data_IF_515344255798
#
_entry.id   IF_515344255798
#
_cell.length_a   1.000
_cell.length_b   1.000
_cell.length_c   1.000
_cell.angle_alpha   90.00
_cell.angle_beta   90.00
_cell.angle_gamma   90.00
#
_symmetry.space_group_name_H-M   'P 1'
#
loop_
_entity.id
_entity.type
_entity.pdbx_description
1 polymer ?
#
# COMPACT_ATOMS: atom_id res chain seq x y z
N UNK A 1 83.60 -9.15 -50.85
CA UNK A 1 83.99 -8.54 -49.97
C UNK A 1 83.73 -8.40 -48.42
N UNK A 2 83.65 -9.33 -47.46
CA UNK A 2 85.16 -10.28 -47.33
C UNK A 2 85.10 -9.48 -45.64
N UNK A 3 85.18 -10.01 -44.75
CA UNK A 3 85.56 -10.08 -43.65
C UNK A 3 85.09 -9.61 -42.15
N UNK A 4 84.36 -10.88 -41.57
CA UNK A 4 85.14 -12.20 -40.84
C UNK A 4 86.38 -10.87 -39.70
N UNK A 5 86.05 -11.67 -38.55
CA UNK A 5 86.68 -12.61 -37.04
C UNK A 5 85.93 -11.77 -36.46
N UNK A 6 85.55 -12.22 -34.79
CA UNK A 6 85.80 -13.79 -34.23
C UNK A 6 85.36 -13.85 -32.64
N UNK A 7 84.56 -14.92 -32.24
CA UNK A 7 84.70 -15.96 -31.42
C UNK A 7 85.63 -15.15 -29.74
N UNK A 8 85.26 -15.17 -29.00
CA UNK A 8 85.16 -16.07 -27.68
C UNK A 8 84.05 -16.42 -26.87
N UNK A 9 83.32 -17.85 -26.96
CA UNK A 9 83.58 -18.68 -25.83
C UNK A 9 82.93 -18.97 -24.73
N UNK A 10 81.93 -19.42 -24.59
CA UNK A 10 81.29 -20.22 -23.47
C UNK A 10 81.98 -20.48 -22.52
N UNK A 11 81.40 -21.52 -21.25
CA UNK A 11 80.27 -21.69 -20.95
C UNK A 11 80.10 -21.70 -18.99
N UNK A 12 78.83 -21.79 -18.53
CA UNK A 12 78.98 -23.26 -17.38
C UNK A 12 77.64 -22.74 -16.32
N UNK A 13 76.70 -23.46 -16.69
CA UNK A 13 75.81 -24.08 -15.29
C UNK A 13 75.06 -23.03 -14.29
N UNK A 14 73.60 -23.76 -14.33
CA UNK A 14 72.60 -23.99 -13.21
C UNK A 14 72.15 -22.62 -12.49
N UNK A 15 70.79 -22.62 -12.05
CA UNK A 15 70.39 -22.93 -11.21
C UNK A 15 68.58 -22.85 -11.61
N UNK A 16 67.88 -23.83 -11.18
CA UNK A 16 65.92 -23.86 -11.11
C UNK A 16 65.56 -22.76 -10.31
N UNK A 17 64.45 -22.26 -11.08
CA UNK A 17 63.31 -22.12 -11.03
C UNK A 17 62.94 -21.07 -9.31
N UNK A 18 62.15 -20.11 -9.53
CA UNK A 18 60.64 -19.78 -8.82
C UNK A 18 60.26 -17.95 -9.34
N UNK A 19 58.99 -17.70 -8.88
CA UNK A 19 58.34 -16.97 -9.34
C UNK A 19 57.78 -17.21 -10.95
N UNK A 20 56.59 -17.70 -10.78
CA UNK A 20 54.99 -17.69 -9.97
C UNK A 20 54.88 -16.31 -9.85
N UNK A 21 53.48 -16.29 -11.17
CA UNK A 21 51.94 -15.76 -10.99
C UNK A 21 52.30 -13.95 -10.01
N UNK A 22 52.05 -13.03 -10.48
CA UNK A 22 50.76 -11.78 -10.37
C UNK A 22 49.85 -11.76 -11.05
N UNK A 23 49.33 -12.64 -11.04
CA UNK A 23 47.70 -12.58 -11.25
C UNK A 23 46.95 -11.55 -9.93
N UNK A 24 46.90 -9.98 -10.56
CA UNK A 24 46.33 -9.30 -9.50
C UNK A 24 44.83 -10.04 -8.81
N UNK A 25 44.94 -10.15 -7.72
CA UNK A 25 43.80 -10.40 -6.90
C UNK A 25 42.31 -9.83 -7.20
N UNK A 26 41.94 -10.43 -8.49
CA UNK A 26 40.07 -10.15 -8.66
C UNK A 26 39.60 -9.83 -7.22
N UNK A 27 39.26 -8.95 -6.17
CA UNK A 27 38.56 -9.15 -5.45
C UNK A 27 36.84 -9.52 -5.78
N UNK A 28 36.35 -10.17 -4.88
CA UNK A 28 35.34 -10.76 -5.83
C UNK A 28 33.97 -9.63 -5.70
N UNK A 29 33.73 -9.55 -6.64
CA UNK A 29 32.61 -8.08 -6.55
C UNK A 29 31.25 -8.57 -5.74
N UNK A 30 30.81 -8.05 -4.86
CA UNK A 30 29.76 -8.16 -3.59
C UNK A 30 28.85 -9.12 -4.74
N UNK A 31 27.83 -9.55 -3.51
CA UNK A 31 26.97 -9.99 -4.64
C UNK A 31 25.62 -9.06 -4.85
N UNK A 32 25.62 -9.61 -6.33
CA UNK A 32 24.46 -8.64 -7.27
C UNK A 32 23.27 -8.81 -6.56
N UNK A 33 23.34 -10.28 -6.17
CA UNK A 33 21.95 -10.76 -6.80
C UNK A 33 20.91 -10.21 -5.20
N UNK A 34 21.10 -10.10 -3.95
CA UNK A 34 20.22 -9.21 -2.98
C UNK A 34 19.79 -8.02 -3.37
N UNK A 35 20.62 -7.07 -4.41
CA UNK A 35 19.89 -5.91 -4.58
C UNK A 35 19.32 -5.97 -5.50
N UNK A 36 19.20 -7.01 -6.60
CA UNK A 36 18.00 -7.73 -7.48
C UNK A 36 16.49 -8.32 -6.68
N UNK A 37 16.70 -8.94 -6.03
CA UNK A 37 15.63 -9.44 -5.23
C UNK A 37 15.02 -8.48 -4.36
N UNK A 38 15.31 -7.54 -3.87
CA UNK A 38 15.10 -6.30 -3.09
C UNK A 38 14.47 -5.26 -4.03
N UNK A 39 14.94 -4.87 -5.05
CA UNK A 39 14.12 -4.22 -6.47
C UNK A 39 12.74 -4.80 -6.88
N UNK A 40 12.99 -6.27 -7.12
CA UNK A 40 11.69 -7.33 -7.48
C UNK A 40 10.64 -7.19 -5.97
N UNK A 41 11.37 -7.35 -5.26
CA UNK A 41 10.22 -7.16 -3.77
C UNK A 41 9.42 -5.85 -3.55
N UNK A 42 10.34 -4.60 -4.02
CA UNK A 42 9.96 -3.20 -3.81
C UNK A 42 9.04 -3.24 -5.14
N UNK A 43 9.30 -3.75 -5.90
CA UNK A 43 8.29 -3.68 -7.38
C UNK A 43 7.25 -4.09 -7.12
N UNK A 44 7.22 -5.45 -7.15
CA UNK A 44 5.65 -6.48 -6.52
C UNK A 44 4.83 -5.40 -5.24
N UNK A 45 5.12 -4.94 -4.42
CA UNK A 45 5.00 -3.85 -3.04
C UNK A 45 4.23 -2.68 -4.02
N UNK A 46 5.23 -1.94 -4.47
CA UNK A 46 4.74 -1.12 -5.28
C UNK A 46 3.10 -1.35 -6.28
N UNK A 47 3.33 -2.47 -6.89
CA UNK A 47 2.26 -3.27 -8.19
C UNK A 47 0.83 -3.08 -7.13
N UNK A 48 1.09 -3.96 -5.84
CA UNK A 48 0.53 -4.06 -4.96
C UNK A 48 -0.32 -3.31 -4.21
N UNK A 49 0.30 -1.70 -3.90
CA UNK A 49 -0.26 -0.60 -3.23
C UNK A 49 -1.18 0.13 -4.47
N UNK A 50 -0.79 -0.02 -5.70
CA UNK A 50 -1.88 0.98 -6.44
C UNK A 50 -2.53 -0.20 -7.01
N UNK A 51 -2.94 -1.41 -6.76
CA UNK A 51 -3.71 -2.20 -7.19
C UNK A 51 -5.15 -1.90 -5.67
N UNK A 52 -4.28 -1.31 -4.71
CA UNK A 52 -5.35 -1.23 -3.78
C UNK A 52 -5.72 -0.03 -4.19
N UNK A 53 -5.00 1.21 -4.88
CA UNK A 53 -5.85 2.61 -4.63
C UNK A 53 -6.73 2.55 -5.90
N UNK A 54 -6.65 1.74 -6.74
CA UNK A 54 -7.75 1.15 -7.93
C UNK A 54 -8.94 0.69 -7.00
N UNK A 55 -9.03 -0.80 -6.24
CA UNK A 55 -9.74 -1.06 -5.87
C UNK A 55 -10.43 -0.31 -4.40
N UNK A 56 -9.92 0.53 -3.71
CA UNK A 56 -10.13 1.51 -3.07
C UNK A 56 -11.37 2.75 -4.04
N UNK A 57 -10.34 3.17 -5.22
CA UNK A 57 -11.20 3.85 -6.11
C UNK A 57 -12.81 3.55 -6.81
N UNK A 58 -12.73 2.25 -6.95
CA UNK A 58 -14.29 1.70 -7.53
C UNK A 58 -14.80 1.98 -5.94
N UNK A 59 -14.58 0.97 -5.10
CA UNK A 59 -15.07 1.22 -3.46
C UNK A 59 -15.92 2.75 -3.36
N UNK A 60 -15.00 3.32 -3.19
CA UNK A 60 -15.43 5.07 -3.16
C UNK A 60 -16.19 5.33 -4.28
N UNK A 61 -15.97 5.35 -5.19
CA UNK A 61 -17.39 5.46 -5.88
C UNK A 61 -18.66 4.72 -6.15
N UNK A 62 -18.30 3.72 -5.40
CA UNK A 62 -19.79 2.88 -5.24
C UNK A 62 -20.88 3.20 -3.99
N UNK A 63 -19.77 3.94 -2.97
CA UNK A 63 -20.30 4.20 -1.78
C UNK A 63 -20.43 5.86 -1.89
N UNK A 64 -20.27 6.63 -2.57
CA UNK A 64 -20.77 7.87 -2.76
C UNK A 64 -22.01 7.97 -3.61
N UNK A 65 -22.30 7.19 -4.98
CA UNK A 65 -23.35 6.58 -5.36
C UNK A 65 -24.72 5.86 -4.22
N UNK A 66 -24.15 5.18 -3.94
CA UNK A 66 -25.46 4.40 -2.61
C UNK A 66 -25.76 5.77 -1.55
N UNK A 67 -24.84 6.87 -1.20
CA UNK A 67 -24.78 7.55 -0.14
C UNK A 67 -25.74 8.69 -0.77
N UNK A 68 -25.73 9.47 -2.03
CA UNK A 68 -26.05 10.09 -2.82
C UNK A 68 -27.43 9.46 -3.43
N UNK A 69 -27.70 8.24 -3.95
CA UNK A 69 -29.25 7.49 -4.11
C UNK A 69 -29.82 7.24 -2.78
N UNK A 70 -29.53 7.26 -1.69
CA UNK A 70 -29.85 6.88 -0.49
C UNK A 70 -30.29 8.34 0.19
N UNK A 71 -29.90 9.46 -0.14
CA UNK A 71 -30.12 10.51 0.71
C UNK A 71 -31.28 11.02 1.58
N UNK A 72 -32.43 10.69 0.96
CA UNK A 72 -33.67 11.04 1.52
C UNK A 72 -34.50 9.42 1.92
N UNK A 73 -34.04 8.49 1.48
CA UNK A 73 -34.47 7.51 2.43
C UNK A 73 -33.82 6.32 2.60
N UNK A 74 -33.67 6.76 4.51
CA UNK A 74 -32.62 5.62 4.84
C UNK A 74 -31.05 6.37 4.69
N UNK A 75 -30.63 7.46 4.74
CA UNK A 75 -30.12 7.92 4.70
C UNK A 75 -28.27 7.00 4.97
N UNK A 76 -27.29 6.85 4.12
CA UNK A 76 -26.04 6.12 4.52
C UNK A 76 -25.30 6.74 5.29
N UNK A 77 -24.20 6.43 6.30
CA UNK A 77 -23.43 7.60 6.92
C UNK A 77 -22.09 7.80 5.69
N UNK A 78 -21.56 9.14 5.82
CA UNK A 78 -20.70 9.63 5.28
C UNK A 78 -19.07 8.89 5.11
N UNK A 79 -19.14 7.88 6.31
CA UNK A 79 -18.50 6.70 6.55
C UNK A 79 -18.39 5.78 5.78
N UNK A 80 -17.49 5.01 5.46
CA UNK A 80 -17.57 3.56 5.57
C UNK A 80 -16.38 2.95 5.52
N UNK A 81 -15.97 1.47 5.73
CA UNK A 81 -14.68 0.79 5.89
C UNK A 81 -15.08 -0.24 4.92
N UNK A 82 -13.50 -0.72 4.67
CA UNK A 82 -13.47 -1.82 3.71
C UNK A 82 -12.37 -2.64 4.49
N UNK A 83 -11.69 -3.45 4.92
CA UNK A 83 -11.04 -4.68 4.69
C UNK A 83 -10.42 -5.70 3.68
N UNK A 84 -9.57 -5.23 3.43
CA UNK A 84 -8.94 -5.41 2.29
C UNK A 84 -8.24 -6.82 2.34
N UNK A 85 -8.29 -7.79 1.16
CA UNK A 85 -7.69 -9.31 1.19
C UNK A 85 -6.24 -9.10 -0.08
N UNK A 86 -5.87 -9.66 -0.08
CA UNK A 86 -5.27 -10.01 -1.84
C UNK A 86 -5.65 -11.46 -1.86
N UNK A 87 -6.07 -11.96 -3.16
CA UNK A 87 -5.72 -13.40 -3.58
C UNK A 87 -4.58 -13.68 -4.24
N UNK A 88 -4.05 -15.14 -4.03
CA UNK A 88 -3.56 -15.88 -4.46
C UNK A 88 -2.75 -15.70 -5.59
N UNK A 89 -3.38 -14.98 -6.14
CA UNK A 89 -2.92 -14.46 -8.07
C UNK A 89 -3.39 -12.80 -7.69
N UNK A 90 -2.83 -12.12 -6.96
CA UNK A 90 -2.63 -10.87 -6.70
C UNK A 90 -3.29 -10.23 -6.77
N UNK A 91 -4.90 -10.51 -6.95
CA UNK A 91 -6.03 -9.71 -7.01
C UNK A 91 -6.34 -9.19 -5.67
N UNK A 92 -6.66 -7.84 -5.64
CA UNK A 92 -7.50 -7.13 -4.65
C UNK A 92 -8.91 -7.43 -4.52
N UNK A 93 -9.29 -7.56 -3.16
CA UNK A 93 -10.53 -8.02 -2.94
C UNK A 93 -10.90 -7.25 -1.96
N UNK A 94 -12.22 -6.59 -1.67
CA UNK A 94 -13.19 -6.02 -0.63
C UNK A 94 -13.88 -6.66 0.34
N UNK A 95 -13.86 -6.66 1.17
CA UNK A 95 -15.48 -6.64 2.52
C UNK A 95 -15.76 -5.51 3.10
N UNK A 96 -16.37 -4.82 2.86
CA UNK A 96 -17.28 -3.64 2.93
C UNK A 96 -18.24 -3.43 4.14
N UNK A 97 -18.15 -2.21 5.15
CA UNK A 97 -19.07 -1.42 5.71
C UNK A 97 -19.80 -1.01 5.67
N UNK A 98 -21.32 -0.72 5.40
CA UNK A 98 -21.53 0.33 5.14
C UNK A 98 -22.53 0.75 6.32
N UNK A 99 -22.54 1.56 6.69
CA UNK A 99 -23.38 2.05 8.31
C UNK A 99 -24.86 3.27 7.57
N UNK A 100 -25.91 3.44 7.97
CA UNK A 100 -26.76 4.11 8.30
C UNK A 100 -26.50 5.22 9.04
N UNK A 101 -27.04 6.62 8.41
CA UNK A 101 -26.52 8.04 9.21
C UNK A 101 -27.02 7.61 10.92
N UNK A 102 -26.05 8.53 10.99
CA UNK A 102 -26.63 8.66 12.62
C UNK A 102 -25.50 9.27 13.23
N UNK A 103 -25.85 9.19 14.72
CA UNK A 103 -24.90 10.15 15.68
C UNK A 103 -23.54 8.96 15.94
N UNK A 104 -23.71 7.68 15.42
CA UNK A 104 -22.92 6.90 15.60
C UNK A 104 -21.82 6.50 14.76
N UNK A 105 -22.49 6.78 13.39
CA UNK A 105 -22.04 6.65 12.16
C UNK A 105 -20.63 7.91 11.64
N UNK A 106 -21.78 9.21 12.08
CA UNK A 106 -21.31 10.60 11.33
C UNK A 106 -19.73 10.81 11.86
N UNK A 107 -19.72 10.47 12.75
CA UNK A 107 -18.12 10.45 13.28
C UNK A 107 -17.23 10.05 12.78
N UNK A 108 -15.91 9.82 12.29
CA UNK A 108 -15.18 9.19 11.82
C UNK A 108 -14.36 8.18 13.11
N UNK A 109 -13.85 9.02 13.74
CA UNK A 109 -12.76 9.11 14.43
C UNK A 109 -13.66 7.83 15.90
N UNK A 110 -14.80 8.84 16.44
CA UNK A 110 -15.67 7.60 17.22
C UNK A 110 -16.03 6.33 17.18
N UNK A 111 -16.32 6.69 15.73
CA UNK A 111 -16.84 5.01 14.82
C UNK A 111 -15.67 4.06 14.81
N UNK A 112 -14.52 4.09 14.78
CA UNK A 112 -12.99 3.83 14.62
C UNK A 112 -12.90 3.23 15.71
N UNK A 113 -13.44 3.66 16.97
CA UNK A 113 -12.80 3.48 18.08
C UNK A 113 -14.12 1.99 18.66
N UNK A 114 -15.12 2.19 18.54
CA UNK A 114 -16.49 1.47 18.60
C UNK A 114 -16.12 0.30 17.40
N UNK A 115 -15.75 0.23 16.16
CA UNK A 115 -15.49 -0.60 15.67
C UNK A 115 -14.12 -1.38 15.98
N UNK A 116 -13.06 -0.46 17.02
CA UNK A 116 -11.86 -1.45 17.47
C UNK A 116 -12.50 -2.32 18.99
N UNK A 117 -13.32 -1.77 19.66
CA UNK A 117 -13.30 -2.28 20.71
C UNK A 117 -14.73 -3.33 20.60
N UNK A 118 -15.13 -3.68 18.92
CA UNK A 118 -15.64 -4.98 18.60
C UNK A 118 -15.50 -6.12 18.45
N UNK A 119 -14.20 -5.72 17.82
CA UNK A 119 -12.91 -6.43 17.69
C UNK A 119 -12.52 -7.00 19.01
N UNK A 120 -12.38 -6.04 19.80
CA UNK A 120 -11.49 -6.67 20.96
C UNK A 120 -12.37 -7.45 21.62
N UNK A 121 -13.76 -6.90 21.91
CA UNK A 121 -14.59 -8.48 22.64
C UNK A 121 -14.81 -8.90 21.92
N UNK A 122 -14.35 -9.91 20.00
CA UNK A 122 -14.73 -11.41 19.92
C UNK A 122 -13.77 -11.99 19.77
N UNK A 123 -12.46 -11.06 20.78
CA UNK A 123 -11.16 -12.07 20.85
C UNK A 123 -10.59 -12.83 19.40
N UNK A 124 -9.75 -14.14 19.94
CA UNK A 124 -8.70 -14.85 18.83
C UNK A 124 -10.17 -15.22 17.93
N UNK A 125 -9.51 -15.73 16.52
CA UNK A 125 -10.33 -16.11 15.34
C UNK A 125 -11.23 -15.18 14.95
N UNK A 126 -11.37 -13.47 15.01
CA UNK A 126 -11.91 -12.90 14.44
C UNK A 126 -11.83 -12.64 12.89
N UNK A 127 -12.91 -13.32 12.21
CA UNK A 127 -13.08 -12.69 10.61
C UNK A 127 -13.80 -11.50 10.35
N UNK A 128 -13.10 -10.51 9.79
CA UNK A 128 -13.85 -9.09 9.63
C UNK A 128 -14.90 -9.01 8.56
N UNK A 129 -14.66 -10.30 7.58
CA UNK A 129 -15.36 -10.37 6.40
C UNK A 129 -16.63 -11.10 6.75
N UNK A 130 -16.56 -12.18 8.13
CA UNK A 130 -17.98 -12.01 8.21
C UNK A 130 -18.37 -11.57 9.49
N UNK A 131 -18.03 -11.02 10.46
CA UNK A 131 -18.42 -10.30 11.59
C UNK A 131 -18.95 -8.82 11.71
N UNK A 132 -18.10 -8.28 10.93
CA UNK A 132 -17.76 -6.71 10.97
C UNK A 132 -18.32 -5.80 9.41
N UNK A 133 -18.36 -6.95 8.20
CA UNK A 133 -19.04 -6.72 6.96
C UNK A 133 -20.10 -6.86 6.53
N UNK A 134 -21.10 -6.04 6.34
CA UNK A 134 -22.61 -6.66 5.47
C UNK A 134 -22.43 -6.41 3.98
N UNK A 135 -21.17 -6.02 3.46
CA UNK A 135 -20.82 -6.97 1.62
C UNK A 135 -19.58 -7.36 1.54
N UNK A 136 -19.51 -8.37 1.26
CA UNK A 136 -17.92 -9.20 1.07
C UNK A 136 -17.91 -9.51 -0.50
N UNK A 137 -16.93 -9.17 -1.20
CA UNK A 137 -16.75 -9.81 -2.18
C UNK A 137 -16.29 -11.33 -2.11
N UNK A 138 -16.99 -12.64 -3.52
CA UNK A 138 -16.71 -13.47 -3.09
C UNK A 138 -15.12 -13.87 -3.47
N UNK A 139 -14.51 -14.33 -2.96
CA UNK A 139 -12.82 -14.28 -2.90
C UNK A 139 -12.73 -15.70 -2.35
N UNK A 140 -11.20 -16.17 -3.16
CA UNK A 140 -10.09 -17.10 -3.20
C UNK A 140 -10.11 -17.64 -1.58
N UNK A 141 -10.14 -18.57 -0.64
CA UNK A 141 -10.86 -19.32 0.86
C UNK A 141 -9.22 -19.02 1.08
N UNK A 142 -8.06 -18.89 -0.23
CA UNK A 142 -6.79 -18.62 0.41
C UNK A 142 -6.28 -16.96 0.67
N UNK A 143 -7.07 -16.36 0.25
CA UNK A 143 -7.04 -14.42 0.13
C UNK A 143 -6.81 -14.42 1.39
N UNK A 144 -5.27 -13.67 1.86
CA UNK A 144 -4.65 -12.99 2.97
C UNK A 144 -5.24 -11.43 3.30
N UNK A 145 -5.17 -11.56 4.62
CA UNK A 145 -5.85 -10.05 4.92
C UNK A 145 -4.28 -8.94 4.61
N UNK A 146 -4.69 -7.78 3.67
CA UNK A 146 -3.86 -7.00 3.51
C UNK A 146 -4.30 -5.50 3.99
N UNK A 147 -4.96 -5.65 4.92
CA UNK A 147 -5.15 -4.01 5.52
C UNK A 147 -6.11 -3.58 5.41
N UNK A 148 -6.48 -2.20 6.19
CA UNK A 148 -7.68 -1.63 6.43
C UNK A 148 -8.09 -0.06 5.17
N UNK A 149 -9.05 0.06 4.74
CA UNK A 149 -9.52 1.58 3.97
C UNK A 149 -10.67 1.84 4.67
N UNK A 150 -10.19 3.08 5.14
CA UNK A 150 -11.54 3.74 5.17
C UNK A 150 -11.59 5.12 4.38
N UNK A 151 -12.79 5.23 4.08
CA UNK A 151 -13.56 6.48 3.07
C UNK A 151 -14.59 7.19 4.37
N UNK A 152 -14.43 8.49 4.12
CA UNK A 152 -15.23 9.53 4.00
C UNK A 152 -15.47 10.70 2.64
N UNK A 153 -17.08 10.86 3.00
CA UNK A 153 -17.31 12.00 2.13
C UNK A 153 -17.76 13.50 2.92
N UNK A 154 -16.88 13.27 4.31
CA UNK A 154 -16.46 14.44 4.76
C UNK A 154 -15.29 14.80 3.86
N UNK A 155 -14.51 15.69 3.28
CA UNK A 155 -12.97 16.33 2.92
C UNK A 155 -12.96 17.58 3.31
N UNK A 156 -11.86 17.98 3.51
CA UNK A 156 -11.56 19.65 3.20
C UNK A 156 -11.95 20.02 2.36
N UNK A 157 -12.41 19.87 1.26
CA UNK A 157 -12.28 20.63 0.34
C UNK A 157 -13.96 20.80 0.33
N UNK A 158 -14.58 20.00 1.10
CA UNK A 158 -16.49 19.62 0.97
C UNK A 158 -16.71 18.67 2.09
N UNK A 159 -17.71 19.67 2.73
CA UNK A 159 -18.37 18.87 4.02
C UNK A 159 -19.42 17.76 3.22
N UNK A 160 -20.05 16.38 3.57
CA UNK A 160 -21.02 15.64 2.82
C UNK A 160 -22.47 16.45 3.28
N UNK A 161 -22.77 16.95 4.51
CA UNK A 161 -23.98 17.58 4.53
C UNK A 161 -24.17 19.06 3.42
N UNK A 162 -23.02 19.33 2.93
CA UNK A 162 -23.01 20.81 2.23
C UNK A 162 -23.46 20.40 0.79
N UNK A 163 -23.50 19.17 0.35
CA UNK A 163 -23.27 18.31 -0.98
C UNK A 163 -24.87 18.42 -1.77
N UNK A 164 -25.75 19.20 -1.10
CA UNK A 164 -27.34 19.36 -1.68
C UNK A 164 -27.76 19.46 -2.86
N UNK A 165 -26.30 19.76 -4.02
CA UNK A 165 -26.98 20.24 -5.19
C UNK A 165 -26.15 19.37 -6.50
N UNK A 166 -25.25 18.55 -6.07
CA UNK A 166 -24.54 17.31 -6.57
C UNK A 166 -25.37 16.05 -7.44
N UNK A 167 -25.42 16.06 -8.04
CA UNK A 167 -26.37 15.22 -8.98
C UNK A 167 -25.93 13.94 -9.99
N UNK A 168 -24.30 13.93 -9.50
CA UNK A 168 -23.82 12.86 -9.97
C UNK A 168 -22.47 12.30 -8.93
N UNK A 169 -22.48 11.18 -8.66
CA UNK A 169 -21.44 9.86 -8.10
C UNK A 169 -20.48 10.81 -7.98
N UNK A 170 -20.01 11.24 -9.27
CA UNK A 170 -18.29 11.64 -9.62
C UNK A 170 -18.05 13.29 -9.31
N UNK A 171 -19.04 13.86 -9.21
CA UNK A 171 -19.10 14.81 -8.11
C UNK A 171 -18.68 15.09 -6.33
N UNK A 172 -19.18 13.79 -5.82
CA UNK A 172 -18.99 13.59 -4.48
C UNK A 172 -17.28 13.51 -4.50
N UNK A 173 -17.09 14.77 -3.35
CA UNK A 173 -15.90 14.19 -3.03
C UNK A 173 -15.34 12.93 -2.26
N UNK A 174 -14.06 12.22 -1.88
CA UNK A 174 -13.88 11.16 -1.21
C UNK A 174 -12.70 11.10 -1.08
N UNK A 175 -12.45 11.31 0.55
CA UNK A 175 -11.14 10.86 1.40
C UNK A 175 -11.16 9.05 1.96
N UNK A 176 -9.73 8.94 1.83
CA UNK A 176 -9.31 7.65 1.41
C UNK A 176 -8.18 7.88 3.06
N UNK A 177 -8.57 7.25 4.14
CA UNK A 177 -7.34 6.77 4.71
C UNK A 177 -7.17 5.20 4.45
N UNK A 178 -5.91 4.53 4.41
CA UNK A 178 -5.45 3.61 3.94
C UNK A 178 -4.23 2.97 5.06
N UNK A 179 -4.23 1.82 5.72
CA UNK A 179 -3.54 1.41 6.18
C UNK A 179 -3.50 -0.32 5.85
N UNK A 180 -1.90 -0.79 5.26
CA UNK A 180 -1.64 -2.01 4.87
C UNK A 180 -0.70 -2.52 6.02
N UNK A 181 -0.71 -4.04 5.57
CA UNK A 181 0.07 -5.02 6.53
C UNK A 181 1.62 -4.97 6.51
N UNK A 182 2.13 -4.15 5.16
CA UNK A 182 3.49 -4.03 5.04
C UNK A 182 3.80 -2.80 5.81
N UNK A 183 3.17 -2.21 6.79
CA UNK A 183 3.05 -0.95 6.98
C UNK A 183 3.01 1.03 6.42
N UNK A 184 2.62 0.30 5.08
CA UNK A 184 1.71 1.38 4.15
C UNK A 184 0.75 2.55 4.60
N UNK A 185 1.15 3.77 4.55
CA UNK A 185 0.02 4.34 4.60
C UNK A 185 -0.91 5.39 3.16
N UNK A 186 -1.57 5.28 3.23
CA UNK A 186 -2.42 5.99 1.72
C UNK A 186 -3.22 7.22 2.60
N UNK A 187 -2.87 8.23 2.16
CA UNK A 187 -3.88 9.16 2.05
C UNK A 187 -4.75 9.46 0.45
N UNK A 188 -5.27 9.52 0.33
CA UNK A 188 -6.15 9.57 -0.91
C UNK A 188 -7.80 10.26 -1.04
N UNK A 189 -7.46 11.45 -2.05
CA UNK A 189 -8.37 12.20 -2.34
C UNK A 189 -9.13 11.92 -4.07
N UNK A 190 -10.38 11.71 -3.52
CA UNK A 190 -10.99 11.56 -4.97
C UNK A 190 -12.30 13.16 -5.08
N UNK A 191 -11.52 13.59 -6.12
CA UNK A 191 -12.79 14.98 -6.21
C UNK A 191 -12.21 15.27 -7.62
N UNK A 192 -13.86 15.51 -7.82
CA UNK A 192 -13.54 16.60 -10.01
C UNK A 192 -13.17 15.17 -10.63
N UNK A 193 -13.03 14.06 -10.24
CA UNK A 193 -12.66 12.77 -11.20
C UNK A 193 -10.85 13.27 -11.09
N UNK A 194 -10.14 13.89 -10.10
CA UNK A 194 -8.83 13.78 -9.75
C UNK A 194 -8.54 12.95 -8.51
N UNK A 195 -7.47 12.35 -8.93
CA UNK A 195 -7.10 11.35 -7.49
C UNK A 195 -5.62 11.95 -7.31
N UNK A 196 -5.54 12.09 -5.82
CA UNK A 196 -4.00 12.76 -5.36
C UNK A 196 -4.14 11.80 -4.16
N UNK A 197 -2.97 11.53 -4.26
CA UNK A 197 -2.11 10.29 -3.01
C UNK A 197 -1.21 10.60 -2.69
N UNK A 198 -0.90 10.70 -1.44
CA UNK A 198 0.07 10.99 -0.39
C UNK A 198 0.21 9.68 -0.12
N UNK A 199 1.48 9.02 -0.05
CA UNK A 199 2.21 7.76 0.64
C UNK A 199 3.54 7.62 1.98
N UNK A 200 3.48 6.95 2.75
CA UNK A 200 4.43 6.34 3.28
C UNK A 200 5.64 5.64 2.59
N UNK A 201 5.09 5.02 1.34
CA UNK A 201 6.28 3.83 0.69
C UNK A 201 5.67 4.92 -0.61
N UNK A 202 7.07 3.55 -1.44
CA UNK A 202 7.01 4.14 -3.05
C UNK A 202 5.49 3.65 -3.62
N UNK A 203 5.30 3.70 -4.43
CA UNK A 203 4.15 3.63 -5.83
C UNK A 203 4.57 3.76 -7.18
N UNK A 204 6.47 4.03 -7.31
CA UNK A 204 6.43 4.16 -8.47
C UNK A 204 6.56 2.82 -9.28
N UNK A 205 6.19 1.82 -10.51
CA UNK A 205 6.55 0.68 -10.55
C UNK A 205 7.12 0.93 -12.28
N UNK A 206 8.32 0.41 -12.89
CA UNK A 206 8.36 0.22 -13.55
C UNK A 206 8.05 0.09 -15.14
N UNK A 207 7.97 0.80 -16.33
CA UNK A 207 6.82 0.62 -17.21
C UNK A 207 5.70 0.36 -17.09
N UNK A 208 5.12 1.02 -16.34
CA UNK A 208 3.71 1.46 -16.05
C UNK A 208 3.14 2.91 -16.11
N UNK A 209 1.59 3.23 -16.71
CA UNK A 209 1.16 4.56 -16.91
C UNK A 209 1.72 5.49 -15.80
N UNK A 210 2.46 6.33 -15.29
CA UNK A 210 2.66 6.94 -14.49
C UNK A 210 1.24 7.49 -13.60
N UNK A 211 1.47 6.59 -12.19
CA UNK A 211 0.62 7.69 -11.42
C UNK A 211 0.80 8.78 -10.45
N UNK A 212 0.43 10.20 -10.68
CA UNK A 212 1.13 11.18 -9.58
C UNK A 212 0.96 10.73 -8.38
N UNK A 213 1.34 10.93 -7.47
CA UNK A 213 1.94 10.69 -5.90
C UNK A 213 2.50 11.33 -5.41
N UNK A 214 2.78 11.68 -3.66
CA UNK A 214 3.19 12.64 -3.27
C UNK A 214 3.89 12.29 -2.04
N UNK A 215 5.07 11.95 -1.86
CA UNK A 215 6.00 11.00 -0.76
C UNK A 215 5.62 11.62 0.68
N UNK A 216 5.20 11.36 1.66
CA UNK A 216 4.96 11.84 2.72
C UNK A 216 5.20 11.31 4.07
N UNK A 217 6.33 10.81 4.39
CA UNK A 217 6.95 10.06 5.50
C UNK A 217 6.27 9.99 6.68
N UNK A 218 5.90 11.32 7.39
CA UNK A 218 5.52 11.46 8.08
C UNK A 218 3.67 12.10 8.18
N UNK A 219 2.85 11.10 7.50
CA UNK A 219 1.53 10.95 7.39
C UNK A 219 0.71 11.21 8.43
N UNK A 220 1.21 10.60 9.50
CA UNK A 220 0.58 10.50 10.43
C UNK A 220 0.62 11.51 11.63
N UNK A 221 1.80 12.42 11.04
CA UNK A 221 1.67 14.00 12.18
C UNK A 221 1.20 14.91 11.75
N UNK A 222 0.57 14.85 10.92
CA UNK A 222 -0.42 15.88 10.39
C UNK A 222 -1.40 16.14 10.84
N UNK A 223 -1.59 17.52 11.61
CA UNK A 223 -2.62 17.80 12.54
C UNK A 223 -3.88 17.43 12.34
N UNK A 224 -4.22 17.87 11.09
CA UNK A 224 -5.74 17.98 10.10
C UNK A 224 -5.64 16.21 10.36
N UNK A 225 -5.01 15.08 10.18
CA UNK A 225 -5.43 14.11 10.07
C UNK A 225 -5.02 12.77 11.15
N UNK A 226 -4.42 13.62 12.27
CA UNK A 226 -3.57 12.61 13.22
C UNK A 226 -4.63 11.36 13.71
N UNK A 227 -5.60 12.61 14.60
CA UNK A 227 -6.52 11.32 15.59
C UNK A 227 -7.24 10.12 14.19
N UNK A 228 -7.27 10.76 13.15
CA UNK A 228 -8.04 9.56 12.06
C UNK A 228 -6.95 8.37 12.24
N UNK A 229 -5.59 8.94 11.80
CA UNK A 229 -4.25 7.75 11.66
C UNK A 229 -4.10 7.07 12.90
N UNK A 230 -4.34 7.25 14.00
CA UNK A 230 -4.66 7.20 15.41
C UNK A 230 -5.12 6.09 15.70
N UNK A 231 -6.70 6.41 15.42
CA UNK A 231 -7.68 5.42 15.52
C UNK A 231 -7.90 4.29 14.13
N UNK A 232 -7.53 4.54 12.75
CA UNK A 232 -7.29 3.53 11.91
C UNK A 232 -6.02 2.63 12.38
N UNK A 233 -4.66 2.96 13.32
CA UNK A 233 -3.74 2.46 13.23
C UNK A 233 -4.16 1.53 14.20
N UNK A 234 -5.03 1.88 15.64
CA UNK A 234 -5.50 1.04 16.46
C UNK A 234 -6.70 0.06 15.96
N UNK A 235 -7.60 0.30 15.34
CA UNK A 235 -7.80 -0.66 14.41
C UNK A 235 -7.92 -2.00 13.81
N UNK A 236 -6.90 -1.20 12.93
CA UNK A 236 -5.73 -2.40 12.40
C UNK A 236 -4.72 -3.53 12.98
N UNK A 237 -4.56 -2.74 13.97
CA UNK A 237 -3.18 -3.74 14.77
C UNK A 237 -4.39 -4.57 15.53
N UNK A 238 -5.58 -4.02 15.84
CA UNK A 238 -6.39 -4.95 17.03
C UNK A 238 -6.68 -6.20 15.75
N UNK A 239 -7.32 -5.67 14.69
CA UNK A 239 -7.48 -6.97 13.72
C UNK A 239 -6.68 -7.49 13.81
N UNK A 240 -5.39 -7.21 13.13
CA UNK A 240 -3.73 -7.87 13.02
C UNK A 240 -3.93 -9.31 13.87
N UNK A 241 -3.88 -8.59 15.14
CA UNK A 241 -3.96 -9.25 16.51
C UNK A 241 -4.54 -10.47 16.18
N UNK A 242 -6.09 -10.57 16.11
CA UNK A 242 -7.21 -11.07 16.52
C UNK A 242 -7.51 -12.13 15.23
N UNK A 243 -6.95 -11.76 13.85
CA UNK A 243 -6.94 -12.61 12.86
C UNK A 243 -5.74 -13.08 12.14
N UNK A 244 -5.76 -14.30 12.32
CA UNK A 244 -3.83 -14.51 11.98
C UNK A 244 -4.38 -15.42 10.53
#
# INVERSE_FOLDING_TARGET
>A
MTQTQAMTETPTTELRALRDDQNPLTEPAPPQSGHEAARTAESAAAEMRNAVVDRWRKMAALHAMHALDRRTRDPISPNACAFLYTEPTGRIRIASRLLLAGPEADNLVPLLHRLTTIVTRHGTGYDPRVAMSNRAERMDPKATWLGLAVTTLDTPARAWAATGEVRTSLEVPVRGHLRLADGTRLLVDLADSRLTIAATHNLAVAGQVYRPWHWRPNLTHDPDTRLVWEAVDRLHDTIRRHHP
#
